data_IF_648510421189
#
_entry.id   IF_648510421189
#
_cell.length_a   1.000
_cell.length_b   1.000
_cell.length_c   1.000
_cell.angle_alpha   90.00
_cell.angle_beta   90.00
_cell.angle_gamma   90.00
#
_symmetry.space_group_name_H-M   'P 1'
#
loop_
_entity.id
_entity.type
_entity.pdbx_description
1 polymer ?
#
# COMPACT_ATOMS: atom_id res chain seq x y z
N UNK A 1 36.91 -2.77 -7.21
CA UNK A 1 37.15 -2.28 -8.66
C UNK A 1 36.06 -2.83 -9.47
N UNK A 2 36.66 -2.47 -11.16
CA UNK A 2 35.81 -2.16 -12.38
C UNK A 2 34.63 -4.14 -11.79
N UNK A 3 35.46 -4.97 -11.63
CA UNK A 3 34.76 -6.34 -11.37
C UNK A 3 33.62 -6.52 -10.38
N UNK A 4 33.63 -5.71 -9.30
CA UNK A 4 32.73 -5.52 -8.21
C UNK A 4 31.74 -4.93 -9.24
N UNK A 5 31.73 -3.46 -9.33
CA UNK A 5 30.25 -2.99 -9.83
C UNK A 5 29.79 -3.81 -11.28
N UNK A 6 30.95 -4.13 -11.54
CA UNK A 6 30.11 -5.10 -13.09
C UNK A 6 29.41 -6.28 -12.16
N UNK A 7 29.76 -7.23 -11.28
CA UNK A 7 28.90 -8.03 -10.76
C UNK A 7 27.40 -7.04 -9.68
N UNK A 8 27.89 -6.39 -9.35
CA UNK A 8 26.60 -5.54 -8.62
C UNK A 8 25.53 -4.89 -9.93
N UNK A 9 25.92 -4.77 -11.04
CA UNK A 9 24.93 -4.52 -11.80
C UNK A 9 24.39 -5.77 -12.70
N UNK A 10 25.44 -6.96 -12.96
CA UNK A 10 24.79 -8.17 -13.12
C UNK A 10 23.51 -8.71 -12.36
N UNK A 11 23.80 -8.55 -10.84
CA UNK A 11 22.88 -8.94 -9.68
C UNK A 11 21.64 -7.69 -10.08
N UNK A 12 22.16 -6.67 -9.89
CA UNK A 12 20.40 -5.90 -10.08
C UNK A 12 19.80 -6.07 -11.21
N UNK A 13 20.63 -6.48 -12.72
CA UNK A 13 19.51 -6.44 -13.97
C UNK A 13 18.96 -8.54 -13.62
N UNK A 14 19.47 -9.15 -12.67
CA UNK A 14 18.83 -10.58 -12.52
C UNK A 14 17.50 -10.29 -11.53
N UNK A 15 17.90 -9.35 -10.96
CA UNK A 15 16.64 -8.85 -10.16
C UNK A 15 15.89 -8.37 -10.42
N UNK A 16 16.07 -7.35 -11.38
CA UNK A 16 14.66 -6.77 -12.44
C UNK A 16 14.06 -8.19 -13.07
N UNK A 17 14.99 -8.72 -13.89
CA UNK A 17 14.19 -9.74 -14.75
C UNK A 17 13.02 -10.45 -13.28
N UNK A 18 13.84 -10.90 -12.26
CA UNK A 18 13.48 -11.50 -11.77
C UNK A 18 11.47 -11.35 -11.06
N UNK A 19 11.61 -9.56 -10.61
CA UNK A 19 10.31 -9.10 -10.61
C UNK A 19 9.56 -8.46 -11.98
N UNK A 20 9.76 -8.18 -12.86
CA UNK A 20 9.28 -8.56 -13.98
C UNK A 20 8.46 -9.68 -14.10
N UNK A 21 9.51 -11.04 -13.69
CA UNK A 21 8.79 -12.49 -14.73
C UNK A 21 7.51 -12.62 -13.39
N UNK A 22 7.66 -11.80 -12.00
CA UNK A 22 6.95 -12.08 -11.17
C UNK A 22 5.79 -11.17 -11.57
N UNK A 23 5.66 -9.81 -11.76
CA UNK A 23 4.66 -9.28 -12.27
C UNK A 23 4.03 -9.81 -13.33
N UNK A 24 4.42 -10.26 -14.44
CA UNK A 24 4.30 -10.94 -15.88
C UNK A 24 2.91 -12.47 -15.12
N UNK A 25 3.78 -12.73 -14.19
CA UNK A 25 3.06 -14.28 -14.06
C UNK A 25 2.22 -13.82 -12.52
N UNK A 26 2.15 -12.88 -11.89
CA UNK A 26 0.90 -11.99 -11.15
C UNK A 26 -0.71 -11.91 -11.82
N UNK A 27 -0.12 -11.04 -13.15
CA UNK A 27 -0.64 -10.14 -13.99
C UNK A 27 -1.58 -11.27 -14.96
N UNK A 28 -0.73 -12.29 -15.33
CA UNK A 28 -1.66 -13.56 -15.70
C UNK A 28 -2.74 -14.60 -15.05
N UNK A 29 -2.12 -14.88 -13.90
CA UNK A 29 -2.59 -15.73 -12.77
C UNK A 29 -3.95 -15.28 -11.89
N UNK A 30 -4.02 -13.72 -12.05
CA UNK A 30 -4.88 -12.91 -11.32
C UNK A 30 -5.06 -11.74 -12.24
N UNK A 31 -6.64 -11.60 -12.33
CA UNK A 31 -7.11 -10.73 -13.35
C UNK A 31 -7.70 -9.68 -12.07
N UNK A 32 -6.45 -9.09 -11.85
CA UNK A 32 -7.31 -8.32 -10.20
C UNK A 32 -6.40 -6.76 -10.93
N UNK A 33 -7.58 -5.78 -10.09
CA UNK A 33 -6.97 -3.96 -9.79
C UNK A 33 -6.14 -3.83 -8.70
N UNK A 34 -5.09 -4.36 -8.36
CA UNK A 34 -4.41 -3.87 -7.14
C UNK A 34 -4.04 -2.40 -7.39
N UNK A 35 -4.93 -2.39 -5.97
CA UNK A 35 -5.22 -0.96 -5.45
C UNK A 35 -4.06 -0.56 -3.88
N UNK A 36 -3.42 0.71 -4.35
CA UNK A 36 -2.52 0.79 -3.01
C UNK A 36 -3.78 1.91 -2.43
N UNK A 37 -3.88 2.10 -0.99
CA UNK A 37 -4.77 3.07 -0.02
C UNK A 37 -3.69 3.58 0.98
N UNK A 38 -3.33 4.78 1.10
CA UNK A 38 -2.55 5.36 2.10
C UNK A 38 -3.30 6.90 2.45
N UNK A 39 -2.71 7.36 3.11
CA UNK A 39 -2.60 8.47 3.95
C UNK A 39 -1.16 8.70 3.69
N UNK A 40 -0.43 10.28 3.67
CA UNK A 40 0.72 10.54 3.70
C UNK A 40 0.99 11.96 3.64
N UNK A 41 2.05 12.38 4.58
CA UNK A 41 2.44 13.51 4.74
C UNK A 41 2.91 14.40 2.81
N UNK A 42 3.37 15.46 3.31
CA UNK A 42 4.16 16.06 1.79
C UNK A 42 5.56 15.39 2.11
N UNK A 43 6.41 15.01 2.95
CA UNK A 43 7.38 14.25 3.16
C UNK A 43 7.16 12.25 3.03
N UNK A 44 5.86 11.97 2.85
CA UNK A 44 6.36 10.84 2.36
C UNK A 44 5.70 9.64 3.86
N UNK A 45 5.96 10.64 5.02
CA UNK A 45 5.35 9.95 6.56
C UNK A 45 4.32 9.45 6.28
N UNK A 46 4.07 8.08 6.99
CA UNK A 46 2.71 7.43 6.55
C UNK A 46 2.48 7.14 8.12
N UNK A 47 3.54 7.72 9.51
CA UNK A 47 3.27 7.53 11.08
C UNK A 47 4.32 7.41 11.76
N UNK A 48 4.19 7.24 12.91
CA UNK A 48 5.84 7.43 13.85
C UNK A 48 5.25 6.42 15.15
N UNK A 49 5.87 5.12 15.35
CA UNK A 49 5.56 4.60 16.52
C UNK A 49 4.22 3.42 16.36
N UNK A 50 4.50 3.01 15.02
CA UNK A 50 3.10 2.55 14.33
C UNK A 50 1.62 2.86 14.92
N UNK A 51 1.72 4.57 14.52
CA UNK A 51 0.74 5.48 15.32
C UNK A 51 0.47 6.60 13.73
N UNK A 52 -0.69 7.18 13.70
CA UNK A 52 -1.09 7.48 12.91
C UNK A 52 -0.52 9.07 13.44
N UNK A 53 -0.21 10.28 12.95
CA UNK A 53 0.27 11.45 13.34
C UNK A 53 -1.20 12.24 13.34
N UNK A 54 -1.71 12.34 12.56
CA UNK A 54 -2.67 12.80 11.89
C UNK A 54 -4.43 12.26 12.28
N UNK A 55 -5.51 13.21 12.40
CA UNK A 55 -6.24 12.48 12.26
C UNK A 55 -7.30 13.41 11.77
N UNK A 56 -7.91 12.92 10.09
CA UNK A 56 -9.25 13.59 9.29
C UNK A 56 -9.64 12.28 8.96
N UNK A 57 -11.06 13.07 9.32
CA UNK A 57 -12.43 12.19 9.73
C UNK A 57 -12.70 12.14 8.13
N UNK A 58 -12.83 12.68 7.29
CA UNK A 58 -13.17 12.68 6.02
C UNK A 58 -12.32 11.72 4.89
N UNK A 59 -11.14 11.03 5.97
CA UNK A 59 -9.99 10.03 5.25
C UNK A 59 -10.58 8.46 5.53
N UNK A 60 -10.57 8.81 6.87
CA UNK A 60 -11.18 7.39 7.72
C UNK A 60 -12.69 7.00 6.59
N UNK A 61 -13.50 8.34 6.82
CA UNK A 61 -14.94 8.17 6.31
C UNK A 61 -14.29 7.13 4.35
N UNK A 62 -13.57 8.14 3.92
CA UNK A 62 -13.25 7.42 2.44
C UNK A 62 -12.76 6.19 2.63
N UNK A 63 -11.59 6.42 3.09
CA UNK A 63 -11.17 4.68 3.79
C UNK A 63 -12.09 3.58 3.92
N UNK A 64 -12.58 3.90 4.80
CA UNK A 64 -14.18 3.15 4.92
C UNK A 64 -14.77 2.03 3.86
N UNK A 65 -15.17 3.57 2.93
CA UNK A 65 -15.91 3.46 1.59
C UNK A 65 -15.38 2.70 0.73
N UNK A 66 -14.60 3.02 0.12
CA UNK A 66 -13.53 2.24 -0.69
C UNK A 66 -13.52 0.98 -0.29
N UNK A 67 -12.26 0.47 1.05
CA UNK A 67 -12.60 -0.76 1.16
C UNK A 67 -13.49 -1.79 1.59
N UNK A 68 -14.94 -1.28 1.85
CA UNK A 68 -15.45 -2.10 2.44
C UNK A 68 -16.51 -3.23 1.19
N UNK A 69 -16.43 -4.44 1.22
CA UNK A 69 -16.89 -5.08 1.03
C UNK A 69 -15.42 -6.02 0.15
N UNK A 70 -14.35 -5.83 0.25
CA UNK A 70 -12.93 -5.81 -0.51
C UNK A 70 -12.07 -6.46 0.53
N UNK A 71 -11.36 -7.25 0.12
CA UNK A 71 -9.91 -7.88 0.48
C UNK A 71 -8.76 -6.72 0.70
N UNK A 72 -8.27 -6.96 2.01
CA UNK A 72 -7.81 -5.81 2.58
C UNK A 72 -6.35 -6.35 3.16
N UNK A 73 -5.17 -6.31 2.47
CA UNK A 73 -4.12 -6.45 2.35
C UNK A 73 -2.71 -6.18 3.08
N UNK A 74 -2.56 -6.05 4.19
CA UNK A 74 -1.92 -5.62 5.24
C UNK A 74 -0.03 -6.32 5.92
N UNK A 75 0.79 -5.61 6.58
CA UNK A 75 1.62 -6.13 7.12
C UNK A 75 1.18 -6.42 8.77
N UNK A 76 2.10 -7.19 9.48
CA UNK A 76 1.21 -7.64 10.79
C UNK A 76 1.92 -6.59 12.04
N UNK A 77 2.91 -6.00 11.81
CA UNK A 77 2.26 -4.67 12.56
C UNK A 77 1.51 -3.20 12.43
N UNK A 78 0.91 -3.73 11.36
CA UNK A 78 -0.66 -2.51 10.58
C UNK A 78 -1.91 -3.14 11.23
N UNK A 79 -1.73 -4.59 11.24
CA UNK A 79 -2.92 -5.33 11.94
C UNK A 79 -2.84 -5.72 13.11
N UNK A 80 -1.68 -5.79 14.20
CA UNK A 80 -1.29 -5.60 15.57
C UNK A 80 -1.53 -3.65 16.15
N UNK A 81 -1.53 -2.92 15.09
CA UNK A 81 -1.97 -1.34 15.11
C UNK A 81 -3.25 -1.04 15.63
N UNK A 82 -3.78 -2.04 15.09
CA UNK A 82 -5.93 -2.18 15.15
C UNK A 82 -5.96 -2.97 16.10
N UNK A 83 -7.42 -2.23 16.77
CA UNK A 83 -7.93 -2.50 17.30
C UNK A 83 -8.76 -4.94 17.46
N UNK A 84 -9.32 -4.73 16.32
CA UNK A 84 -9.36 -5.61 15.64
C UNK A 84 -9.29 -5.62 14.29
N UNK A 85 -9.81 -6.91 13.52
CA UNK A 85 -9.94 -6.72 12.02
C UNK A 85 -11.32 -5.88 11.92
N UNK A 86 -10.77 -5.50 10.45
CA UNK A 86 -11.51 -4.40 9.96
C UNK A 86 -13.12 -4.86 9.83
N UNK A 87 -14.06 -4.88 10.07
CA UNK A 87 -15.76 -5.22 9.29
C UNK A 87 -15.71 -5.28 8.22
N UNK A 88 -16.48 -5.70 7.26
CA UNK A 88 -17.40 -5.96 6.35
C UNK A 88 -16.00 -6.17 5.21
N UNK A 89 -14.81 -6.49 5.57
CA UNK A 89 -13.48 -6.39 4.75
C UNK A 89 -13.02 -7.86 4.86
N UNK A 90 -12.20 -8.76 3.72
CA UNK A 90 -11.36 -10.33 4.36
C UNK A 90 -10.14 -9.34 4.48
N UNK A 91 -9.97 -9.70 5.75
CA UNK A 91 -8.44 -9.01 6.49
C UNK A 91 -7.25 -9.96 6.08
N UNK A 92 -6.56 -9.60 5.33
CA UNK A 92 -5.11 -10.61 4.95
C UNK A 92 -3.99 -9.99 5.55
N UNK A 93 -2.99 -10.68 6.19
CA UNK A 93 -2.12 -10.77 6.74
C UNK A 93 -0.74 -10.99 6.22
N UNK A 94 -0.09 -9.96 5.56
CA UNK A 94 1.25 -10.66 4.95
C UNK A 94 2.13 -10.57 6.11
N UNK A 95 3.16 -11.63 5.93
CA UNK A 95 3.97 -11.92 7.52
C UNK A 95 4.98 -13.06 6.90
N UNK A 96 6.54 -12.55 7.00
CA UNK A 96 7.39 -13.96 7.10
C UNK A 96 7.38 -15.02 8.18
N UNK A 97 6.88 -14.46 9.29
CA UNK A 97 6.59 -15.65 10.59
C UNK A 97 5.86 -16.48 10.34
N UNK A 98 6.10 -17.56 10.12
CA UNK A 98 5.12 -18.71 10.14
C UNK A 98 4.28 -19.38 11.29
N UNK A 99 4.53 -19.06 11.82
CA UNK A 99 4.30 -19.39 13.60
C UNK A 99 2.87 -18.25 14.01
N UNK A 100 2.74 -17.11 12.97
CA UNK A 100 1.88 -16.45 13.61
C UNK A 100 0.36 -16.43 13.13
N UNK A 101 -0.12 -16.36 14.13
CA UNK A 101 -1.86 -16.60 14.01
C UNK A 101 -2.65 -15.68 14.34
N UNK A 102 -3.48 -14.61 14.14
CA UNK A 102 -4.60 -13.76 13.89
C UNK A 102 -6.13 -13.76 14.39
N UNK A 103 -7.06 -13.48 14.82
CA UNK A 103 -8.18 -13.66 14.66
C UNK A 103 -8.75 -12.88 13.64
N UNK A 104 -9.97 -13.60 13.24
CA UNK A 104 -10.59 -13.27 12.31
C UNK A 104 -9.92 -12.64 10.72
N UNK A 105 -8.51 -13.06 10.72
CA UNK A 105 -7.68 -12.63 9.41
C UNK A 105 -7.16 -13.99 9.14
N UNK A 106 -6.93 -13.76 7.32
CA UNK A 106 -5.99 -15.05 6.85
C UNK A 106 -4.48 -14.25 6.94
N UNK A 107 -3.30 -15.93 6.90
CA UNK A 107 -2.10 -15.34 7.20
C UNK A 107 -1.39 -15.56 5.29
N UNK A 108 -0.58 -14.95 5.27
CA UNK A 108 0.07 -15.29 3.72
C UNK A 108 1.25 -15.29 4.28
N UNK A 109 2.26 -16.04 3.44
CA UNK A 109 3.91 -16.00 3.47
C UNK A 109 3.93 -15.01 2.44
N UNK A 110 3.35 -15.16 1.09
CA UNK A 110 4.03 -14.28 0.13
C UNK A 110 2.87 -13.75 -0.82
N UNK A 111 3.43 -12.48 -1.71
CA UNK A 111 2.39 -11.99 -2.66
C UNK A 111 1.44 -12.58 -3.38
N UNK A 112 2.03 -13.82 -3.83
CA UNK A 112 0.90 -14.85 -4.62
C UNK A 112 0.09 -15.25 -3.90
N UNK A 113 0.34 -16.17 -2.34
CA UNK A 113 -0.60 -16.42 -1.55
C UNK A 113 -1.49 -15.37 -1.22
N UNK A 114 -1.47 -14.20 -1.23
CA UNK A 114 -2.34 -13.29 -0.35
C UNK A 114 -2.86 -12.81 -1.50
N UNK A 115 -2.98 -12.69 -2.41
CA UNK A 115 -3.70 -12.39 -3.90
C UNK A 115 -4.72 -13.73 -4.00
N UNK A 116 -4.13 -15.15 -3.49
CA UNK A 116 -5.20 -16.06 -3.67
C UNK A 116 -6.13 -16.19 -2.86
N UNK A 117 -5.55 -15.72 -1.84
CA UNK A 117 -6.54 -15.55 -0.68
C UNK A 117 -7.72 -14.52 -0.96
N UNK A 118 -7.59 -13.87 -1.63
CA UNK A 118 -8.26 -12.73 -1.96
C UNK A 118 -9.17 -12.87 -2.43
N UNK A 119 -9.96 -14.14 -3.33
CA UNK A 119 -10.82 -14.85 -4.00
C UNK A 119 -11.02 -14.06 -4.82
N UNK A 120 -12.85 -14.28 -5.27
CA UNK A 120 -12.82 -13.61 -6.48
C UNK A 120 -13.02 -12.00 -6.16
N UNK A 121 -12.34 -11.45 -5.43
CA UNK A 121 -12.32 -10.09 -5.67
C UNK A 121 -11.82 -9.52 -6.61
N UNK A 122 -12.03 -8.53 -7.60
CA UNK A 122 -11.14 -7.71 -8.37
C UNK A 122 -10.70 -7.19 -8.43
N UNK A 123 -10.57 -6.25 -6.91
CA UNK A 123 -10.04 -5.06 -6.55
C UNK A 123 -9.44 -5.22 -5.09
N UNK A 124 -8.39 -5.76 -4.79
CA UNK A 124 -8.06 -5.96 -3.39
C UNK A 124 -7.24 -4.54 -3.22
N UNK A 125 -7.41 -4.06 -1.68
CA UNK A 125 -6.36 -2.81 -1.36
C UNK A 125 -5.44 -3.16 -0.54
N UNK A 126 -4.53 -2.96 -0.63
CA UNK A 126 -3.05 -2.59 0.20
C UNK A 126 -2.92 -1.25 1.05
N UNK A 127 -3.29 -1.47 2.21
CA UNK A 127 -3.26 -0.83 3.74
C UNK A 127 -2.30 -0.52 4.19
N UNK A 128 -0.79 -1.04 3.85
CA UNK A 128 0.34 -0.77 4.30
C UNK A 128 0.69 -1.71 5.35
N UNK A 129 2.17 -1.10 6.10
CA UNK A 129 2.58 0.04 6.34
C UNK A 129 3.87 -0.06 5.18
N UNK A 130 4.58 0.86 5.07
CA UNK A 130 5.98 1.00 3.93
C UNK A 130 6.44 0.27 3.49
N UNK A 131 6.76 -0.81 4.42
CA UNK A 131 7.62 -2.14 3.85
C UNK A 131 6.27 -2.60 2.31
N UNK A 132 5.12 -3.26 2.97
CA UNK A 132 4.05 -3.62 2.10
C UNK A 132 3.73 -2.52 1.15
N UNK A 133 3.47 -1.45 1.04
CA UNK A 133 3.54 -0.63 -0.50
C UNK A 133 4.41 -0.64 -0.77
N UNK A 134 5.75 -0.99 -0.71
CA UNK A 134 6.75 -0.67 -1.37
C UNK A 134 6.57 -2.51 -1.72
N UNK A 135 6.39 -3.84 -1.73
CA UNK A 135 6.28 -5.02 -2.44
C UNK A 135 5.38 -4.77 -3.51
N UNK A 136 4.13 -4.14 -2.76
CA UNK A 136 2.96 -4.19 -4.39
C UNK A 136 3.65 -3.10 -5.02
N UNK A 137 4.11 -2.06 -4.89
CA UNK A 137 4.19 -0.49 -5.84
C UNK A 137 4.29 -1.05 -7.21
N UNK A 138 5.20 -2.59 -7.54
CA UNK A 138 5.69 -2.49 -8.99
C UNK A 138 4.38 -3.26 -9.49
N UNK A 139 3.57 -3.99 -9.13
CA UNK A 139 2.69 -5.03 -9.46
C UNK A 139 1.08 -4.12 -9.48
N UNK A 140 1.38 -2.94 -8.16
CA UNK A 140 -0.13 -1.96 -8.28
C UNK A 140 -0.65 -2.00 -9.59
N UNK A 141 -2.20 -1.44 -9.79
CA UNK A 141 -2.65 -0.59 -10.81
C UNK A 141 -3.26 1.20 -10.69
N UNK A 142 -3.46 0.87 -9.55
CA UNK A 142 -4.07 2.31 -8.65
C UNK A 142 -3.75 2.36 -7.39
N UNK A 143 -3.55 3.57 -7.16
CA UNK A 143 -2.92 4.37 -5.74
C UNK A 143 -3.72 5.81 -5.59
N UNK A 144 -5.03 5.29 -4.65
CA UNK A 144 -5.64 6.24 -3.93
C UNK A 144 -5.11 6.70 -2.87
N UNK A 145 -4.38 8.11 -2.65
CA UNK A 145 -3.53 8.22 -1.99
C UNK A 145 -4.78 9.66 -0.74
N UNK A 146 -4.24 10.16 -0.29
CA UNK A 146 -4.94 10.89 1.09
C UNK A 146 -3.24 12.02 1.09
N UNK A 147 -3.27 13.08 0.46
CA UNK A 147 -1.68 14.02 0.70
C UNK A 147 -2.01 15.00 1.75
N UNK A 148 -1.73 15.05 3.20
CA UNK A 148 -1.74 15.71 4.21
C UNK A 148 -0.79 16.98 3.73
N UNK A 149 -0.99 18.35 3.27
CA UNK A 149 -0.40 19.20 2.91
C UNK A 149 0.66 19.69 4.43
N UNK A 150 1.61 19.37 4.96
CA UNK A 150 2.26 19.44 5.60
C UNK A 150 3.72 18.19 6.01
N UNK A 151 4.64 18.80 6.79
CA UNK A 151 5.82 17.92 6.69
C UNK A 151 5.49 17.22 7.79
N UNK A 152 6.16 16.33 8.35
CA UNK A 152 5.83 15.43 9.63
C UNK A 152 7.14 14.99 10.16
N UNK A 153 7.66 14.44 11.34
CA UNK A 153 8.81 13.56 11.95
C UNK A 153 8.11 12.56 11.71
N UNK A 154 8.69 11.18 11.21
CA UNK A 154 7.65 9.47 11.09
C UNK A 154 9.15 9.09 11.01
N UNK A 155 8.66 7.54 11.34
CA UNK A 155 9.84 6.00 11.06
C UNK A 155 9.45 5.49 10.08
N UNK A 156 7.83 5.87 9.62
CA UNK A 156 6.97 4.77 8.15
C UNK A 156 7.19 5.83 7.15
N UNK A 157 7.34 5.34 6.27
CA UNK A 157 7.29 6.32 4.89
C UNK A 157 7.04 5.70 3.98
N UNK A 158 5.81 6.05 2.76
CA UNK A 158 5.52 5.51 1.71
C UNK A 158 6.49 5.52 1.11
N UNK A 159 6.60 4.18 -0.59
CA UNK A 159 7.68 4.36 -1.44
C UNK A 159 7.27 5.76 -2.42
N UNK A 160 8.37 6.57 -2.96
CA UNK A 160 7.96 7.48 -4.08
C UNK A 160 7.79 7.21 -5.10
N UNK A 161 6.45 8.12 -5.62
CA UNK A 161 5.58 7.63 -6.60
C UNK A 161 6.50 8.14 -8.10
N UNK A 162 7.10 6.81 -8.70
CA UNK A 162 7.75 7.66 -10.36
C UNK A 162 6.78 8.19 -11.27
N UNK A 163 6.35 9.33 -11.05
CA UNK A 163 6.02 9.65 -12.14
C UNK A 163 5.91 9.73 -14.03
N UNK A 164 7.05 8.91 -13.93
CA UNK A 164 7.33 8.21 -15.48
C UNK A 164 6.32 6.90 -15.79
N UNK A 165 5.69 6.65 -14.28
CA UNK A 165 5.10 5.25 -14.35
C UNK A 165 3.61 4.94 -13.91
N UNK A 166 3.49 6.52 -13.61
CA UNK A 166 2.05 6.90 -12.87
C UNK A 166 1.77 8.38 -13.71
N UNK A 167 0.19 8.49 -14.04
CA UNK A 167 -0.04 9.44 -14.24
C UNK A 167 -1.37 9.35 -13.06
N UNK A 168 -1.38 10.69 -12.47
CA UNK A 168 -2.47 11.74 -11.93
C UNK A 168 -3.74 11.84 -12.54
N UNK A 169 -4.48 10.94 -12.12
CA UNK A 169 -5.88 10.97 -12.54
C UNK A 169 -7.02 11.85 -12.60
N UNK A 170 -7.16 12.29 -10.92
CA UNK A 170 -8.26 12.78 -9.95
C UNK A 170 -7.35 13.90 -8.78
N UNK A 171 -7.71 14.70 -8.79
CA UNK A 171 -6.77 16.01 -7.37
C UNK A 171 -8.24 16.57 -7.42
N UNK A 172 -8.72 16.14 -5.38
CA UNK A 172 -9.72 17.02 -4.90
C UNK A 172 -9.32 17.45 -3.87
N UNK A 173 -8.99 18.92 -3.67
CA UNK A 173 -8.44 19.52 -2.49
C UNK A 173 -9.78 19.62 -1.42
N UNK A 174 -8.88 19.82 -0.31
CA UNK A 174 -9.81 20.07 1.17
C UNK A 174 -9.21 20.72 1.95
N UNK A 175 -10.13 22.30 2.94
CA UNK A 175 -9.07 22.82 3.11
C UNK A 175 -9.33 22.75 4.61
N UNK A 176 -8.48 23.10 5.48
CA UNK A 176 -8.43 22.77 6.72
C UNK A 176 -9.82 23.39 7.39
N UNK A 177 -10.27 23.26 8.92
CA UNK A 177 -11.67 23.98 9.40
C UNK A 177 -11.04 23.83 10.98
N UNK A 178 -11.97 24.67 11.60
CA UNK A 178 -11.99 24.52 13.07
C UNK A 178 -11.53 23.07 13.76
N UNK A 179 -12.31 22.19 13.18
CA UNK A 179 -12.28 20.74 13.84
C UNK A 179 -11.29 19.64 12.95
N UNK A 180 -10.91 20.04 12.04
CA UNK A 180 -9.72 20.00 11.33
C UNK A 180 -8.36 20.86 10.81
N UNK A 181 -7.29 20.63 11.37
CA UNK A 181 -6.28 21.67 11.32
C UNK A 181 -5.29 21.49 9.65
N UNK A 182 -5.58 20.67 9.41
CA UNK A 182 -4.93 20.53 7.97
C UNK A 182 -5.64 20.20 6.81
N UNK A 183 -5.28 20.98 5.60
CA UNK A 183 -5.23 20.84 4.36
C UNK A 183 -5.12 19.19 3.49
N UNK A 184 -5.48 19.13 2.59
CA UNK A 184 -5.16 17.78 2.52
C UNK A 184 -5.49 17.38 1.15
N UNK A 185 -5.31 16.57 -0.04
CA UNK A 185 -6.13 16.16 -1.03
C UNK A 185 -5.95 14.73 -1.39
N UNK A 186 -7.11 14.03 -1.88
CA UNK A 186 -7.49 12.95 -2.07
C UNK A 186 -7.43 13.29 -3.85
N UNK A 187 -6.48 12.17 -3.80
CA UNK A 187 -5.33 11.97 -4.95
C UNK A 187 -5.40 10.47 -5.72
N UNK A 188 -5.72 10.26 -7.17
CA UNK A 188 -5.86 9.13 -7.39
C UNK A 188 -4.71 8.92 -8.74
N UNK A 189 -3.93 7.78 -8.42
CA UNK A 189 -2.60 7.73 -9.69
C UNK A 189 -3.51 6.63 -10.55
N UNK A 190 -2.75 6.54 -11.19
CA UNK A 190 -3.24 5.30 -12.39
C UNK A 190 -1.95 4.93 -12.95
N UNK A 191 -1.26 3.01 -13.13
CA UNK A 191 -0.29 2.86 -13.97
C UNK A 191 -0.15 3.64 -15.24
N UNK A 192 0.74 3.92 -16.37
CA UNK A 192 0.97 4.05 -17.34
C UNK A 192 0.91 2.85 -17.83
N UNK A 193 0.53 1.97 -18.94
CA UNK A 193 0.54 0.78 -19.25
C UNK A 193 1.55 0.63 -20.65
#
# INVERSE_FOLDING_TARGET
GKVLEYILEVEKCIFAIKINLLIVMIKTNYSKEIILIAAVSENYVLGRDNKLIWHISEDLKRFKKLTNGHAIIMGRKTFESMPAALPGRKNIILTRNKEYHAKDAFIAHSIPEALRLSGDDPFPYIIGGGEIYSLFLPIADKIELTRVHRTFEGDAFFPEIDMSKWILHSSEKNNSSINQPYNYSFLTYTKIK
#
